data_IF_060366822635
#
_entry.id   IF_060366822635
#
_cell.length_a   1.000
_cell.length_b   1.000
_cell.length_c   1.000
_cell.angle_alpha   90.00
_cell.angle_beta   90.00
_cell.angle_gamma   90.00
#
_symmetry.space_group_name_H-M   'P 1'
#
loop_
_entity.id
_entity.type
_entity.pdbx_description
1 polymer ?
#
# COMPACT_ATOMS: atom_id res chain seq x y z
N UNK A 1 -31.71 -21.43 -40.51
CA UNK A 1 -31.01 -20.41 -39.17
C UNK A 1 -32.32 -18.94 -39.61
N UNK A 2 -32.74 -18.65 -38.25
CA UNK A 2 -34.09 -17.84 -38.33
C UNK A 2 -32.80 -16.50 -38.73
N UNK A 3 -33.40 -15.52 -39.08
CA UNK A 3 -32.71 -14.38 -39.27
C UNK A 3 -32.61 -13.23 -38.11
N UNK A 4 -32.20 -13.05 -37.38
CA UNK A 4 -32.05 -12.05 -36.13
C UNK A 4 -31.92 -11.07 -36.65
N UNK A 5 -33.04 -9.93 -35.78
CA UNK A 5 -32.98 -8.69 -36.12
C UNK A 5 -31.38 -7.75 -35.55
N UNK A 6 -30.76 -6.88 -36.44
CA UNK A 6 -29.58 -6.28 -35.88
C UNK A 6 -29.71 -4.84 -36.09
N UNK A 7 -28.77 -4.00 -35.29
CA UNK A 7 -28.78 -2.45 -34.99
C UNK A 7 -27.39 -2.17 -35.74
N UNK A 8 -27.86 -1.48 -36.60
CA UNK A 8 -26.20 -0.86 -37.72
C UNK A 8 -25.65 0.18 -36.94
N UNK A 9 -24.49 0.39 -37.33
CA UNK A 9 -23.54 1.71 -36.77
C UNK A 9 -23.96 2.41 -37.94
N UNK A 10 -23.20 3.92 -37.79
CA UNK A 10 -23.29 4.83 -39.14
C UNK A 10 -22.74 4.40 -40.27
N UNK A 11 -22.27 3.51 -40.28
CA UNK A 11 -21.46 3.12 -41.68
C UNK A 11 -22.29 1.69 -42.17
N UNK A 12 -23.44 1.15 -41.80
CA UNK A 12 -24.08 -0.01 -42.16
C UNK A 12 -23.84 -1.04 -41.40
N UNK A 13 -22.30 -1.24 -41.03
CA UNK A 13 -22.38 -2.52 -40.09
C UNK A 13 -22.83 -3.44 -39.23
N UNK A 14 -23.15 -4.46 -38.71
CA UNK A 14 -23.84 -4.49 -37.60
C UNK A 14 -22.99 -4.42 -36.29
N UNK A 15 -23.54 -3.68 -35.26
CA UNK A 15 -22.91 -3.60 -34.06
C UNK A 15 -23.70 -4.82 -32.91
N UNK A 16 -24.92 -4.60 -33.29
CA UNK A 16 -25.81 -5.72 -32.41
C UNK A 16 -26.56 -6.25 -32.86
N UNK A 17 -26.81 -7.16 -31.92
CA UNK A 17 -27.91 -8.41 -32.53
C UNK A 17 -28.85 -8.58 -31.60
N UNK A 18 -30.44 -8.78 -31.89
CA UNK A 18 -31.22 -9.01 -31.10
C UNK A 18 -31.62 -10.31 -30.84
N UNK A 19 -31.04 -10.76 -29.84
CA UNK A 19 -31.89 -12.59 -29.71
C UNK A 19 -32.81 -12.35 -28.69
N UNK A 20 -33.61 -13.26 -28.69
CA UNK A 20 -34.82 -13.69 -28.16
C UNK A 20 -34.27 -13.90 -26.35
N UNK A 21 -34.40 -13.53 -25.21
CA UNK A 21 -34.27 -13.36 -24.09
C UNK A 21 -33.60 -14.59 -23.49
N UNK A 22 -34.45 -16.11 -24.00
CA UNK A 22 -34.36 -17.38 -23.97
C UNK A 22 -32.76 -17.92 -24.34
N UNK A 23 -33.01 -16.91 -25.53
CA UNK A 23 -31.34 -17.95 -26.15
C UNK A 23 -30.37 -17.01 -25.93
N UNK A 24 -30.36 -15.80 -25.55
CA UNK A 24 -29.56 -14.93 -24.37
C UNK A 24 -29.40 -15.56 -23.83
N UNK A 25 -30.18 -16.34 -22.31
CA UNK A 25 -30.06 -16.80 -21.79
C UNK A 25 -28.92 -17.65 -21.54
N UNK A 26 -29.07 -18.83 -22.85
CA UNK A 26 -28.17 -20.08 -23.07
C UNK A 26 -26.60 -19.51 -23.74
N UNK A 27 -26.53 -18.20 -24.13
CA UNK A 27 -25.51 -17.68 -25.32
C UNK A 27 -24.64 -17.49 -23.91
N UNK A 28 -25.05 -16.77 -22.72
CA UNK A 28 -24.64 -16.14 -21.25
C UNK A 28 -23.99 -17.23 -20.25
N UNK A 29 -24.78 -18.17 -20.91
CA UNK A 29 -24.81 -19.02 -19.58
C UNK A 29 -25.83 -18.85 -18.47
N UNK A 30 -26.13 -19.75 -17.49
CA UNK A 30 -26.44 -19.74 -16.32
C UNK A 30 -25.76 -18.26 -15.23
N UNK A 31 -24.92 -17.48 -15.93
CA UNK A 31 -24.14 -17.02 -15.23
C UNK A 31 -23.48 -15.48 -15.15
N UNK A 32 -24.96 -14.73 -16.67
CA UNK A 32 -24.87 -13.52 -16.47
C UNK A 32 -24.85 -12.19 -15.00
N UNK A 33 -25.71 -13.28 -14.48
CA UNK A 33 -25.03 -12.44 -12.68
C UNK A 33 -24.33 -12.92 -11.96
N UNK A 34 -23.32 -14.12 -12.17
CA UNK A 34 -22.10 -14.57 -11.85
C UNK A 34 -21.25 -13.60 -11.59
N UNK A 35 -21.24 -12.29 -11.48
CA UNK A 35 -20.32 -11.79 -10.99
C UNK A 35 -19.87 -12.87 -10.12
N UNK A 36 -18.52 -13.50 -10.02
CA UNK A 36 -18.20 -14.17 -8.70
C UNK A 36 -18.69 -13.39 -7.84
N UNK A 37 -19.78 -13.37 -6.75
CA UNK A 37 -19.50 -13.50 -5.53
C UNK A 37 -17.71 -13.79 -4.86
N UNK A 38 -17.17 -13.35 -4.82
CA UNK A 38 -15.84 -13.41 -4.39
C UNK A 38 -15.52 -14.21 -2.89
N UNK A 39 -16.38 -15.91 -3.02
CA UNK A 39 -16.69 -16.79 -2.28
C UNK A 39 -15.01 -17.20 -1.68
N UNK A 40 -14.49 -16.62 -2.33
CA UNK A 40 -13.02 -17.30 -1.71
C UNK A 40 -13.26 -16.74 -0.31
N UNK A 41 -13.40 -17.37 0.48
CA UNK A 41 -12.98 -17.41 1.82
C UNK A 41 -11.51 -17.44 2.34
N UNK A 42 -11.74 -17.01 3.15
CA UNK A 42 -9.83 -17.26 4.41
C UNK A 42 -9.35 -18.60 4.34
N UNK A 43 -9.73 -19.47 3.19
CA UNK A 43 -9.39 -20.94 3.17
C UNK A 43 -8.52 -20.97 1.85
N UNK A 44 -9.34 -19.84 0.94
CA UNK A 44 -8.73 -20.13 -0.81
C UNK A 44 -7.63 -19.25 -0.78
N UNK A 45 -6.65 -18.92 0.45
CA UNK A 45 -6.04 -17.65 0.63
C UNK A 45 -4.60 -18.76 0.65
N UNK A 46 -3.47 -18.58 -0.30
CA UNK A 46 -2.71 -19.35 -0.59
C UNK A 46 -1.34 -18.19 0.43
N UNK A 47 -0.45 -19.15 0.94
CA UNK A 47 0.87 -18.19 2.00
C UNK A 47 1.38 -18.66 1.05
N UNK A 48 1.75 -16.87 0.57
CA UNK A 48 2.71 -16.47 -0.49
C UNK A 48 4.38 -16.26 0.09
N UNK A 49 5.12 -16.55 -0.32
CA UNK A 49 6.65 -17.19 0.43
C UNK A 49 6.92 -15.41 0.27
N UNK A 50 7.63 -15.08 1.21
CA UNK A 50 8.16 -13.14 1.34
C UNK A 50 9.33 -13.61 2.36
N UNK A 51 10.54 -12.29 1.76
CA UNK A 51 11.13 -12.38 2.62
C UNK A 51 11.08 -12.09 4.32
N UNK A 52 10.59 -12.99 5.23
CA UNK A 52 10.31 -12.68 6.47
C UNK A 52 11.55 -12.02 7.18
N UNK A 53 11.53 -10.88 7.94
CA UNK A 53 12.25 -9.83 8.86
C UNK A 53 12.13 -10.14 10.47
N UNK A 54 12.89 -9.45 11.22
CA UNK A 54 12.85 -9.32 12.12
C UNK A 54 11.81 -8.46 12.73
N UNK A 55 11.45 -7.61 11.78
CA UNK A 55 10.68 -6.22 11.63
C UNK A 55 9.54 -6.42 11.85
N UNK A 56 8.67 -7.36 10.79
CA UNK A 56 7.68 -8.18 9.95
C UNK A 56 6.65 -7.48 11.47
N UNK A 57 6.88 -8.12 12.39
CA UNK A 57 5.83 -7.91 13.86
C UNK A 57 5.70 -6.42 13.72
N UNK A 58 6.14 -5.54 13.34
CA UNK A 58 6.30 -4.38 14.23
C UNK A 58 5.11 -3.16 13.42
N UNK A 59 4.34 -3.05 14.53
CA UNK A 59 3.21 -1.89 14.05
C UNK A 59 3.39 -0.62 13.65
N UNK A 60 3.19 0.11 12.64
CA UNK A 60 3.86 1.55 12.97
C UNK A 60 2.43 2.22 12.60
N UNK A 61 2.14 3.62 12.50
CA UNK A 61 1.11 4.39 12.79
C UNK A 61 0.96 4.44 11.00
N UNK A 62 -0.32 4.64 10.14
CA UNK A 62 -0.38 4.96 8.93
C UNK A 62 0.14 6.51 8.70
N UNK A 63 0.01 7.35 9.84
CA UNK A 63 0.16 8.77 9.03
C UNK A 63 1.78 8.75 9.06
N UNK A 64 2.54 7.77 9.64
CA UNK A 64 3.96 7.82 9.81
C UNK A 64 4.55 6.93 8.51
N UNK A 65 3.84 5.95 8.06
CA UNK A 65 3.60 5.22 6.72
C UNK A 65 3.74 6.24 5.86
N UNK A 66 2.72 7.05 5.67
CA UNK A 66 2.08 8.36 5.02
C UNK A 66 3.33 8.99 4.46
N UNK A 67 3.58 9.83 5.75
CA UNK A 67 4.74 11.04 5.82
C UNK A 67 6.31 10.10 5.58
N UNK A 68 6.20 9.12 5.97
CA UNK A 68 8.00 8.09 4.76
C UNK A 68 7.80 8.28 3.88
N UNK A 69 6.30 7.98 2.73
CA UNK A 69 6.05 7.67 1.63
C UNK A 69 6.44 9.42 0.34
N UNK A 70 5.15 10.01 1.32
CA UNK A 70 5.27 11.52 0.94
C UNK A 70 6.37 11.74 0.50
N UNK A 71 7.50 12.35 1.93
CA UNK A 71 8.61 12.81 2.18
C UNK A 71 9.96 12.18 1.58
N UNK A 72 9.89 10.91 0.93
CA UNK A 72 10.89 9.92 0.45
C UNK A 72 12.02 9.87 1.92
N UNK A 73 11.82 9.33 3.00
CA UNK A 73 12.73 9.59 3.95
C UNK A 73 12.55 8.45 4.40
N UNK A 74 13.41 7.87 5.83
CA UNK A 74 13.27 6.65 6.06
C UNK A 74 12.38 6.62 7.49
N UNK A 75 11.76 5.82 8.62
CA UNK A 75 11.12 5.65 9.39
C UNK A 75 11.29 6.48 10.17
N UNK A 76 12.98 6.88 10.56
CA UNK A 76 13.89 8.01 11.52
C UNK A 76 12.82 9.18 11.33
N UNK A 77 13.31 9.56 10.22
CA UNK A 77 12.21 10.70 9.56
C UNK A 77 10.98 11.65 9.40
N UNK A 78 10.24 10.16 9.35
CA UNK A 78 8.71 10.09 8.97
C UNK A 78 8.44 10.46 10.79
N UNK A 79 8.71 9.39 11.55
CA UNK A 79 8.78 9.57 13.11
C UNK A 79 9.13 11.20 13.83
N UNK A 80 9.79 11.43 13.57
CA UNK A 80 10.09 13.02 13.77
C UNK A 80 9.06 14.11 13.30
N UNK A 81 9.02 14.28 11.72
CA UNK A 81 7.97 14.96 11.44
C UNK A 81 6.58 14.52 12.12
N UNK A 82 6.06 13.51 12.04
CA UNK A 82 4.95 12.79 12.86
C UNK A 82 4.58 13.75 14.51
N UNK A 83 6.36 13.69 14.77
CA UNK A 83 5.98 14.62 16.33
C UNK A 83 6.18 15.95 16.69
N UNK A 84 6.21 16.07 15.03
CA UNK A 84 6.34 18.06 15.00
C UNK A 84 7.80 18.67 15.58
N UNK A 85 8.59 17.90 15.14
CA UNK A 85 10.09 18.14 15.73
C UNK A 85 10.94 18.44 14.36
N UNK A 86 11.78 19.91 14.73
CA UNK A 86 12.69 20.04 13.35
C UNK A 86 13.63 18.86 14.00
N UNK A 87 14.71 19.07 12.91
CA UNK A 87 15.81 18.42 12.80
C UNK A 87 17.09 18.73 13.76
N UNK A 88 16.67 20.39 13.72
CA UNK A 88 17.48 21.37 15.06
C UNK A 88 17.12 20.85 16.71
N UNK A 89 15.96 21.13 16.76
CA UNK A 89 15.29 20.14 18.05
C UNK A 89 16.17 18.64 18.77
N UNK A 90 15.62 17.84 17.61
CA UNK A 90 16.53 16.47 17.94
C UNK A 90 18.09 16.61 17.50
N UNK A 91 18.63 17.22 17.19
CA UNK A 91 20.10 17.49 17.17
C UNK A 91 20.53 18.10 18.71
N UNK A 92 19.97 19.06 19.32
CA UNK A 92 19.89 19.40 20.62
C UNK A 92 19.51 18.36 21.28
N UNK A 93 18.49 17.80 21.45
CA UNK A 93 18.40 16.56 22.09
C UNK A 93 18.94 15.52 22.60
N UNK A 94 19.88 14.70 21.14
CA UNK A 94 20.71 13.84 21.02
C UNK A 94 22.43 14.20 21.34
N UNK A 95 22.24 15.32 20.90
CA UNK A 95 23.92 15.95 21.28
C UNK A 95 24.37 15.72 20.17
N UNK A 96 23.77 15.45 18.70
CA UNK A 96 23.95 15.37 17.40
C UNK A 96 24.04 17.15 16.32
N UNK A 97 24.89 17.05 15.67
CA UNK A 97 24.55 17.82 14.64
C UNK A 97 22.98 17.64 13.96
N UNK A 98 22.81 18.70 13.61
CA UNK A 98 21.59 18.93 12.48
C UNK A 98 21.59 18.09 11.25
N UNK A 99 23.33 18.43 10.76
CA UNK A 99 23.55 17.75 9.68
C UNK A 99 23.47 15.90 9.68
N UNK A 100 23.73 15.56 10.75
CA UNK A 100 24.21 14.24 11.11
C UNK A 100 23.20 13.54 11.01
N UNK A 101 21.51 14.47 11.57
CA UNK A 101 20.26 14.03 11.66
C UNK A 101 19.45 14.15 9.96
N UNK A 102 19.84 14.82 9.35
CA UNK A 102 19.69 15.11 7.98
C UNK A 102 20.44 13.58 7.50
N UNK A 103 21.30 13.52 7.49
CA UNK A 103 21.85 12.46 6.88
C UNK A 103 21.44 10.78 7.20
N UNK A 104 20.91 10.89 8.91
CA UNK A 104 20.32 9.79 8.82
C UNK A 104 18.99 9.58 8.94
N UNK A 105 18.40 10.21 8.31
CA UNK A 105 17.06 10.21 8.24
C UNK A 105 16.60 10.24 6.20
N UNK A 106 17.87 10.19 6.06
CA UNK A 106 17.49 9.80 3.98
C UNK A 106 16.98 8.34 4.29
N UNK A 107 16.47 8.26 2.98
CA UNK A 107 15.90 6.53 2.34
C UNK A 107 17.28 5.95 2.27
N UNK A 108 17.14 4.37 2.45
CA UNK A 108 18.01 3.59 3.05
C UNK A 108 18.94 3.50 4.04
N UNK A 109 18.90 4.83 4.73
CA UNK A 109 20.01 4.60 5.49
C UNK A 109 19.31 4.00 6.71
N UNK A 110 20.18 3.13 7.57
CA UNK A 110 19.67 2.12 8.50
C UNK A 110 20.63 2.88 9.83
N UNK A 111 20.19 3.46 10.74
CA UNK A 111 20.66 3.77 12.02
C UNK A 111 21.13 3.07 12.84
N UNK A 112 22.55 2.99 13.21
CA UNK A 112 23.06 2.09 14.44
C UNK A 112 21.98 2.04 15.88
N UNK A 113 21.83 0.98 16.05
CA UNK A 113 21.03 0.41 17.60
C UNK A 113 20.70 1.51 18.47
N UNK A 114 22.27 1.32 19.27
CA UNK A 114 21.73 2.85 19.71
C UNK A 114 21.41 4.06 19.90
N UNK A 115 21.89 4.67 18.43
CA UNK A 115 21.06 5.44 17.93
C UNK A 115 19.50 5.64 17.92
N UNK A 116 18.96 4.71 17.55
CA UNK A 116 17.83 4.15 17.32
C UNK A 116 16.92 4.34 18.91
N UNK A 117 17.39 3.39 19.88
CA UNK A 117 17.08 3.69 21.67
C UNK A 117 17.40 5.07 21.57
N UNK A 118 18.14 5.95 21.41
CA UNK A 118 18.09 7.62 22.02
C UNK A 118 17.02 7.94 21.32
N UNK A 119 17.15 8.10 19.81
CA UNK A 119 15.73 8.83 19.30
C UNK A 119 14.07 8.32 19.35
N UNK A 120 13.96 6.86 19.88
CA UNK A 120 12.69 6.35 20.35
C UNK A 120 12.53 6.90 21.42
N UNK A 121 13.39 7.42 22.25
CA UNK A 121 13.08 7.86 23.47
C UNK A 121 12.25 9.03 23.47
N UNK A 122 12.86 9.65 22.41
CA UNK A 122 12.58 11.12 22.22
C UNK A 122 11.12 11.14 20.70
N UNK A 123 11.14 10.51 20.40
CA UNK A 123 10.00 10.42 19.31
C UNK A 123 8.92 9.35 20.39
N UNK A 124 9.01 8.99 21.29
CA UNK A 124 8.03 8.12 22.23
C UNK A 124 7.46 7.34 21.40
N UNK A 125 8.38 6.40 20.69
CA UNK A 125 8.16 5.29 20.06
C UNK A 125 9.37 3.80 20.33
N UNK A 126 9.07 2.57 19.33
CA UNK A 126 10.01 1.30 20.14
C UNK A 126 11.32 2.11 19.06
N UNK A 127 12.09 1.34 19.63
CA UNK A 127 13.34 1.19 18.50
C UNK A 127 13.47 0.61 17.37
N UNK A 128 12.36 -0.79 17.19
CA UNK A 128 12.04 -1.22 16.38
C UNK A 128 11.37 -0.89 15.60
N UNK A 129 10.02 0.03 15.59
CA UNK A 129 9.65 1.51 14.94
C UNK A 129 10.66 2.03 14.01
N UNK A 130 11.54 2.25 14.36
CA UNK A 130 12.78 3.03 13.69
C UNK A 130 13.55 2.47 12.40
N UNK A 131 13.64 0.63 12.93
CA UNK A 131 14.50 0.24 12.41
C UNK A 131 14.34 -0.11 10.47
N UNK A 132 13.05 -0.16 9.94
CA UNK A 132 12.49 -0.41 8.58
C UNK A 132 12.36 0.93 7.85
#
# INVERSE_FOLDING_TARGET
MKPYQTIKDTNGNDLFVLVPVAEFEQLTGDNLYDFPYDDETDDDLVEVEYDKDEFDGVTIPFEVVKIKLEQNINNLGAWRIYRNLSQQEVAEKTGLSQSAISQAERKGNRPQKRTREKLAKIYGCTPEQLAG
#
